data_IF_078133093639
#
_entry.id   IF_078133093639
#
_cell.length_a   1.000
_cell.length_b   1.000
_cell.length_c   1.000
_cell.angle_alpha   90.00
_cell.angle_beta   90.00
_cell.angle_gamma   90.00
#
_symmetry.space_group_name_H-M   'P 1'
#
loop_
_entity.id
_entity.type
_entity.pdbx_description
1 polymer ?
#
# COMPACT_ATOMS: atom_id res chain seq x y z
N UNK A 1 29.51 -47.73 36.27
CA UNK A 1 28.79 -46.65 35.53
C UNK A 1 26.97 -47.87 35.38
N UNK A 2 26.35 -47.53 35.72
CA UNK A 2 24.83 -47.88 35.70
C UNK A 2 24.24 -47.34 34.53
N UNK A 3 24.03 -48.22 33.46
CA UNK A 3 23.74 -48.13 32.00
C UNK A 3 21.94 -47.45 32.42
N UNK A 4 21.35 -46.68 31.25
CA UNK A 4 19.64 -46.14 31.08
C UNK A 4 18.77 -47.44 31.15
N UNK A 5 19.35 -48.76 31.27
CA UNK A 5 18.57 -49.85 31.48
C UNK A 5 17.98 -49.84 33.06
N UNK A 6 19.34 -49.98 33.58
CA UNK A 6 19.11 -50.21 35.01
C UNK A 6 18.43 -49.11 35.77
N UNK A 7 18.44 -48.12 35.21
CA UNK A 7 17.30 -46.53 35.82
C UNK A 7 15.77 -46.99 35.22
N UNK A 8 15.94 -47.68 34.59
CA UNK A 8 14.45 -47.97 34.07
C UNK A 8 13.85 -49.33 34.45
N UNK A 9 14.31 -50.23 35.20
CA UNK A 9 14.01 -51.84 35.84
C UNK A 9 14.07 -51.01 37.37
N UNK A 10 14.89 -50.20 38.12
CA UNK A 10 14.51 -49.86 39.34
C UNK A 10 13.32 -49.01 39.61
N UNK A 11 12.88 -48.21 38.48
CA UNK A 11 11.72 -47.37 38.46
C UNK A 11 10.20 -47.88 38.13
N UNK A 12 10.33 -49.10 37.56
CA UNK A 12 9.24 -50.52 37.63
C UNK A 12 8.04 -49.42 36.63
N UNK A 13 9.02 -49.00 35.88
CA UNK A 13 8.15 -47.86 34.48
C UNK A 13 7.16 -48.70 33.17
N UNK A 14 7.81 -49.96 33.55
CA UNK A 14 7.14 -50.45 32.15
C UNK A 14 6.06 -51.78 32.55
N UNK A 15 4.79 -51.39 32.15
CA UNK A 15 3.41 -51.96 32.02
C UNK A 15 2.67 -51.89 31.57
N UNK A 16 1.56 -52.46 30.71
CA UNK A 16 1.25 -54.14 30.52
C UNK A 16 0.67 -53.84 29.17
N UNK A 17 0.50 -55.25 28.39
CA UNK A 17 0.79 -55.57 27.31
C UNK A 17 -1.18 -56.15 27.41
N UNK A 18 -1.53 -55.81 25.98
CA UNK A 18 -2.96 -56.68 25.39
C UNK A 18 -3.25 -56.93 24.03
N UNK A 19 -3.35 -57.62 23.73
CA UNK A 19 -3.09 -57.87 21.80
C UNK A 19 -4.98 -57.89 21.63
N UNK A 20 -5.47 -57.31 20.07
CA UNK A 20 -5.72 -58.69 19.83
C UNK A 20 -7.02 -58.68 18.12
N UNK A 21 -5.99 -59.11 17.78
CA UNK A 21 -6.66 -60.09 16.64
C UNK A 21 -7.43 -59.03 15.15
N UNK A 22 -7.30 -59.90 13.95
CA UNK A 22 -8.55 -60.06 13.07
C UNK A 22 -8.33 -59.52 11.56
N UNK A 23 -7.83 -59.61 10.43
CA UNK A 23 -7.73 -61.12 9.42
C UNK A 23 -8.45 -60.82 7.99
N UNK A 24 -7.35 -61.02 7.24
CA UNK A 24 -7.55 -61.19 5.82
C UNK A 24 -8.28 -60.90 5.01
N UNK A 25 -8.73 -61.05 3.35
CA UNK A 25 -7.69 -61.02 2.40
C UNK A 25 -8.15 -61.16 1.26
N UNK A 26 -7.32 -61.40 -0.18
CA UNK A 26 -7.48 -62.35 -1.50
C UNK A 26 -8.56 -62.26 -2.44
N UNK A 27 -8.82 -60.43 -2.90
CA UNK A 27 -9.57 -60.64 -4.36
C UNK A 27 -9.19 -59.33 -4.76
N UNK A 28 -8.07 -58.60 -5.09
CA UNK A 28 -7.76 -57.52 -5.25
C UNK A 28 -5.88 -58.42 -6.99
N UNK A 29 -6.28 -59.53 -6.76
CA UNK A 29 -5.41 -60.40 -7.44
C UNK A 29 -5.46 -60.38 -8.72
N UNK A 30 -4.97 -60.19 -9.60
CA UNK A 30 -4.55 -60.41 -11.35
C UNK A 30 -4.55 -58.64 -11.73
N UNK A 31 -3.16 -58.96 -13.07
CA UNK A 31 -2.97 -58.12 -13.66
C UNK A 31 -3.55 -56.92 -14.31
N UNK A 32 -2.65 -56.59 -15.03
CA UNK A 32 -0.56 -55.52 -15.37
C UNK A 32 -1.01 -54.31 -16.54
N UNK A 33 -0.21 -53.45 -16.22
CA UNK A 33 0.43 -53.00 -17.49
C UNK A 33 1.40 -51.93 -16.86
N UNK A 34 2.17 -51.02 -17.70
CA UNK A 34 3.74 -50.19 -17.50
C UNK A 34 2.95 -48.81 -17.55
N UNK A 35 3.34 -48.10 -16.51
CA UNK A 35 4.23 -47.15 -16.50
C UNK A 35 5.48 -46.81 -15.62
N UNK A 36 6.73 -46.86 -15.27
CA UNK A 36 7.42 -45.94 -14.34
C UNK A 36 7.50 -44.53 -14.16
N UNK A 37 6.88 -43.88 -13.09
CA UNK A 37 7.54 -42.48 -12.64
C UNK A 37 7.49 -42.52 -11.08
N UNK A 38 8.62 -42.42 -10.28
CA UNK A 38 8.82 -41.81 -9.19
C UNK A 38 8.34 -41.89 -7.84
N UNK A 39 8.52 -42.94 -6.87
CA UNK A 39 8.39 -43.69 -5.35
C UNK A 39 8.20 -41.86 -4.62
N UNK A 40 6.96 -41.74 -4.93
CA UNK A 40 5.95 -40.78 -3.68
C UNK A 40 6.11 -41.31 -2.59
N UNK A 41 7.14 -41.33 -1.71
CA UNK A 41 6.79 -41.41 0.10
C UNK A 41 5.47 -41.59 0.32
N UNK A 42 4.37 -42.27 0.35
CA UNK A 42 3.35 -42.68 1.33
C UNK A 42 3.51 -41.86 2.90
N UNK A 43 3.66 -40.78 2.77
CA UNK A 43 3.23 -39.93 4.12
C UNK A 43 2.18 -40.06 4.17
N UNK A 44 1.33 -40.98 4.90
CA UNK A 44 -0.58 -40.67 5.60
C UNK A 44 -0.83 -39.05 5.59
N UNK A 45 -1.18 -38.68 4.79
CA UNK A 45 -1.63 -37.22 5.10
C UNK A 45 -2.79 -37.04 5.79
N UNK A 46 -2.43 -37.52 7.19
CA UNK A 46 -4.14 -36.80 7.92
C UNK A 46 -4.01 -35.57 7.64
N UNK A 47 -5.67 -35.08 7.17
CA UNK A 47 -5.95 -33.98 7.01
C UNK A 47 -5.75 -33.05 8.55
N UNK A 48 -5.58 -32.33 8.43
CA UNK A 48 -5.65 -31.06 8.94
C UNK A 48 -7.13 -30.76 9.87
N UNK A 49 -7.26 -31.45 10.86
CA UNK A 49 -8.60 -31.35 11.61
C UNK A 49 -9.46 -29.46 11.41
N UNK A 50 -10.52 -29.60 11.32
CA UNK A 50 -11.12 -28.16 10.56
C UNK A 50 -11.63 -27.64 11.99
N UNK A 51 -10.89 -26.24 12.13
CA UNK A 51 -10.67 -25.52 13.42
C UNK A 51 -9.11 -25.37 13.98
N UNK A 52 -8.56 -26.34 13.82
CA UNK A 52 -7.00 -25.93 14.02
C UNK A 52 -6.13 -25.24 12.91
N UNK A 53 -5.32 -23.95 14.12
CA UNK A 53 -4.44 -23.01 13.65
C UNK A 53 -3.67 -23.80 12.56
N UNK A 54 -2.65 -23.74 11.27
CA UNK A 54 -1.72 -24.66 10.68
C UNK A 54 -0.60 -24.32 11.23
N UNK A 55 -0.30 -23.76 12.08
CA UNK A 55 0.58 -23.06 13.07
C UNK A 55 1.02 -24.42 14.25
N UNK A 56 -0.48 -24.82 15.03
CA UNK A 56 -0.44 -25.19 16.14
C UNK A 56 -0.22 -26.89 15.70
N UNK A 57 -0.78 -27.51 14.50
CA UNK A 57 -1.14 -28.78 13.59
C UNK A 57 0.22 -29.35 13.40
N UNK A 58 1.16 -27.94 12.79
CA UNK A 58 2.72 -28.14 12.51
C UNK A 58 3.46 -28.73 14.12
N UNK A 59 3.79 -28.11 14.78
CA UNK A 59 3.99 -28.22 16.19
C UNK A 59 3.83 -29.68 16.80
N UNK A 60 3.02 -30.81 16.33
CA UNK A 60 2.29 -31.65 17.05
C UNK A 60 2.96 -32.85 16.05
N UNK A 61 3.49 -32.58 14.80
CA UNK A 61 4.33 -33.62 13.95
C UNK A 61 5.46 -33.47 13.84
N UNK A 62 6.26 -32.21 13.81
CA UNK A 62 7.26 -32.11 13.51
C UNK A 62 7.86 -32.29 14.44
N UNK A 63 7.57 -32.50 15.94
CA UNK A 63 8.19 -32.37 17.33
C UNK A 63 8.33 -34.26 17.87
N UNK A 64 8.14 -34.85 17.31
CA UNK A 64 8.46 -36.07 17.86
C UNK A 64 9.48 -37.04 17.20
N UNK A 65 10.46 -36.50 16.29
CA UNK A 65 11.72 -36.80 16.01
C UNK A 65 12.49 -36.06 15.57
N UNK A 66 12.47 -34.61 15.95
CA UNK A 66 13.27 -33.80 16.35
C UNK A 66 13.62 -33.20 17.36
N UNK A 67 14.53 -33.88 18.15
CA UNK A 67 15.08 -33.31 19.54
C UNK A 67 15.22 -31.99 19.36
N UNK A 68 15.08 -30.83 20.07
CA UNK A 68 15.34 -29.47 19.87
C UNK A 68 17.09 -29.62 19.95
N UNK A 69 17.86 -29.10 18.65
CA UNK A 69 19.01 -28.76 19.27
C UNK A 69 19.61 -28.17 20.40
N UNK A 70 20.44 -29.07 21.21
CA UNK A 70 21.02 -28.66 22.19
C UNK A 70 22.20 -28.24 22.23
N UNK A 71 22.41 -27.44 21.23
CA UNK A 71 23.66 -26.41 21.06
C UNK A 71 23.43 -25.12 22.38
N UNK A 72 24.61 -25.03 23.12
CA UNK A 72 24.50 -23.49 23.75
C UNK A 72 24.52 -22.56 23.22
N UNK A 73 23.49 -21.96 23.38
CA UNK A 73 23.40 -20.74 22.34
C UNK A 73 24.08 -19.56 23.19
N UNK A 74 25.56 -19.35 22.68
CA UNK A 74 26.09 -17.99 23.06
C UNK A 74 25.91 -17.10 22.49
N UNK A 75 24.22 -16.84 23.06
CA UNK A 75 23.73 -15.34 22.67
C UNK A 75 22.73 -15.17 24.08
N UNK A 76 23.65 -14.30 24.87
CA UNK A 76 22.78 -14.11 25.92
C UNK A 76 21.85 -13.43 26.03
N UNK A 77 21.12 -13.49 25.21
CA UNK A 77 19.93 -12.46 24.61
C UNK A 77 19.20 -13.83 24.04
N UNK A 78 18.19 -14.40 24.77
CA UNK A 78 16.90 -15.30 24.45
C UNK A 78 15.95 -14.76 23.41
N UNK A 79 15.14 -14.91 22.84
CA UNK A 79 14.19 -14.89 22.38
C UNK A 79 12.88 -13.50 22.73
N UNK A 80 13.14 -13.15 24.06
CA UNK A 80 12.88 -11.93 24.28
C UNK A 80 13.26 -10.72 23.47
N UNK A 81 12.88 -10.06 22.64
CA UNK A 81 12.68 -9.28 22.32
C UNK A 81 13.09 -8.27 22.77
N UNK A 82 14.47 -7.70 22.81
CA UNK A 82 14.64 -6.45 23.88
C UNK A 82 13.79 -5.59 23.67
N UNK A 83 12.60 -5.29 24.78
CA UNK A 83 11.42 -4.36 24.69
C UNK A 83 12.67 -3.45 24.61
N UNK A 84 12.19 -2.30 23.12
CA UNK A 84 13.59 -1.39 22.32
C UNK A 84 13.26 0.02 24.25
N UNK A 85 14.46 -0.08 24.43
CA UNK A 85 14.98 0.64 25.70
C UNK A 85 14.83 2.06 25.11
N UNK A 86 13.29 2.97 24.84
CA UNK A 86 13.24 3.97 24.33
C UNK A 86 13.72 4.43 25.85
N UNK A 87 15.08 5.18 26.10
CA UNK A 87 15.59 5.53 27.37
C UNK A 87 14.41 7.14 27.31
N UNK A 88 14.58 7.39 29.07
CA UNK A 88 13.57 8.71 29.20
C UNK A 88 14.26 10.10 28.58
N UNK A 89 14.37 10.11 27.24
CA UNK A 89 14.42 11.10 26.04
C UNK A 89 13.46 12.34 26.62
N UNK A 90 14.14 13.09 26.63
CA UNK A 90 12.65 14.21 27.06
C UNK A 90 11.53 14.46 25.75
N UNK A 91 10.40 13.51 26.31
CA UNK A 91 9.50 13.80 25.44
C UNK A 91 9.10 15.30 24.38
N UNK A 92 9.44 15.63 23.18
CA UNK A 92 9.52 17.01 22.59
C UNK A 92 8.49 17.42 22.98
N UNK A 93 7.90 18.52 23.27
CA UNK A 93 6.38 19.12 23.85
C UNK A 93 6.15 19.53 22.33
N UNK A 94 4.46 19.27 22.26
CA UNK A 94 3.72 20.51 21.50
C UNK A 94 3.11 21.60 21.95
N UNK A 95 3.31 22.58 20.98
CA UNK A 95 2.76 23.95 21.54
C UNK A 95 1.65 23.88 19.99
N UNK A 96 0.31 24.57 20.67
CA UNK A 96 -0.37 25.40 19.45
C UNK A 96 0.14 26.28 19.53
N UNK A 97 0.41 26.56 18.07
CA UNK A 97 1.47 27.57 17.70
C UNK A 97 0.21 28.40 16.61
N UNK A 98 0.50 29.85 16.73
CA UNK A 98 0.07 30.73 15.11
C UNK A 98 1.02 30.25 13.70
N UNK A 99 0.14 30.41 13.01
CA UNK A 99 1.04 30.51 11.94
C UNK A 99 0.29 31.23 10.53
N UNK A 100 1.42 31.95 9.66
CA UNK A 100 1.21 32.39 8.53
C UNK A 100 1.28 32.20 7.59
N UNK A 101 0.24 31.50 6.43
CA UNK A 101 0.76 30.73 5.51
C UNK A 101 1.33 32.10 4.13
N UNK A 102 2.46 31.70 3.83
CA UNK A 102 3.02 32.45 3.25
C UNK A 102 2.34 32.33 1.01
N UNK A 103 2.06 31.17 1.05
CA UNK A 103 1.41 30.91 0.03
C UNK A 103 -0.08 31.95 -0.38
N UNK A 104 -0.67 32.07 1.01
CA UNK A 104 -1.89 33.11 0.72
C UNK A 104 -1.42 34.29 0.92
N UNK A 105 -2.50 35.70 0.00
CA UNK A 105 -2.54 37.12 -0.10
C UNK A 105 -3.32 37.29 0.88
N UNK A 106 -3.93 36.97 1.61
CA UNK A 106 -4.93 37.35 3.04
C UNK A 106 -4.68 37.53 3.63
N UNK A 107 -3.08 36.95 4.52
CA UNK A 107 -2.91 36.99 5.56
C UNK A 107 -3.61 36.56 6.80
N UNK A 108 -4.15 35.52 6.58
CA UNK A 108 -4.86 34.66 7.47
C UNK A 108 -4.00 33.98 8.31
N UNK A 109 -4.14 34.18 10.09
CA UNK A 109 -3.91 33.15 10.67
C UNK A 109 -4.51 32.32 10.96
N UNK A 110 -3.77 31.16 11.11
CA UNK A 110 -3.99 29.57 11.48
C UNK A 110 -2.91 29.31 12.51
N UNK A 111 -3.67 27.84 13.30
CA UNK A 111 -2.67 27.53 14.26
C UNK A 111 -2.67 26.00 14.07
N UNK A 112 -2.02 25.50 14.37
CA UNK A 112 -1.13 24.05 14.13
C UNK A 112 -0.57 23.69 15.48
N UNK A 113 -0.33 22.23 15.96
CA UNK A 113 1.12 21.67 16.65
C UNK A 113 1.84 21.53 16.18
N UNK A 114 2.70 22.18 16.24
CA UNK A 114 4.01 22.17 16.61
C UNK A 114 4.96 21.65 17.30
N UNK A 115 6.06 21.56 16.91
CA UNK A 115 7.03 21.10 18.16
C UNK A 115 8.00 22.16 18.59
N UNK A 116 8.01 22.67 19.83
CA UNK A 116 8.74 23.69 20.70
C UNK A 116 9.82 23.84 20.06
N UNK A 117 10.83 22.74 19.17
CA UNK A 117 11.96 23.26 18.89
C UNK A 117 11.50 23.92 17.02
N UNK A 118 10.91 23.95 16.86
CA UNK A 118 10.28 24.33 15.13
C UNK A 118 9.59 25.92 15.29
N UNK A 119 9.79 26.76 16.42
CA UNK A 119 9.22 27.93 16.53
C UNK A 119 10.02 29.00 15.29
N UNK A 120 9.61 30.14 14.67
CA UNK A 120 10.45 30.44 13.62
C UNK A 120 10.77 30.14 12.36
N UNK A 121 10.08 28.69 12.30
CA UNK A 121 10.01 28.33 10.94
C UNK A 121 9.08 28.63 10.01
N UNK A 122 8.99 28.96 8.68
CA UNK A 122 7.90 29.06 7.53
C UNK A 122 7.18 27.82 7.67
N UNK A 123 6.11 28.03 7.44
CA UNK A 123 4.91 26.84 7.14
C UNK A 123 5.74 25.86 5.87
N UNK A 124 5.85 24.57 6.24
CA UNK A 124 6.90 23.45 5.43
C UNK A 124 6.08 23.32 4.32
N UNK A 125 4.66 23.26 4.52
CA UNK A 125 3.78 22.87 3.25
C UNK A 125 3.69 24.22 1.75
N UNK A 126 4.23 25.52 2.21
CA UNK A 126 3.96 26.75 1.78
C UNK A 126 4.85 26.32 0.22
N UNK A 127 5.89 25.67 0.21
CA UNK A 127 7.09 25.20 -0.91
C UNK A 127 5.58 24.45 -1.89
N UNK A 128 4.85 23.93 -1.44
CA UNK A 128 4.70 23.10 -2.43
C UNK A 128 3.11 23.90 -3.15
N UNK A 129 3.07 24.79 -2.59
CA UNK A 129 2.05 25.74 -3.60
C UNK A 129 2.93 25.92 -4.61
N UNK A 130 2.42 25.27 -5.83
CA UNK A 130 2.90 25.73 -7.03
C UNK A 130 2.11 26.22 -8.33
N UNK A 131 2.28 27.42 -8.32
CA UNK A 131 0.70 27.96 -9.24
C UNK A 131 1.44 28.13 -10.97
N UNK A 132 0.56 27.49 -11.73
CA UNK A 132 0.42 27.39 -12.87
C UNK A 132 0.90 28.76 -13.88
N UNK A 133 1.73 28.61 -14.37
CA UNK A 133 1.52 29.87 -15.16
C UNK A 133 0.92 29.94 -16.41
N UNK A 134 -0.17 30.66 -16.70
CA UNK A 134 -0.76 30.48 -17.84
C UNK A 134 -0.88 31.35 -19.10
N UNK A 135 -0.16 30.99 -20.14
CA UNK A 135 0.05 32.04 -21.41
C UNK A 135 -0.15 33.24 -21.55
N UNK A 136 -0.21 34.54 -21.96
CA UNK A 136 -0.73 35.44 -22.35
C UNK A 136 -0.62 35.90 -23.39
N UNK A 137 -1.54 35.84 -24.69
CA UNK A 137 -1.67 36.23 -26.17
C UNK A 137 -2.37 37.60 -26.31
N UNK A 138 -1.65 38.11 -26.67
CA UNK A 138 -1.68 39.61 -27.52
C UNK A 138 -2.90 39.33 -29.09
N UNK A 139 -3.57 40.42 -29.29
CA UNK A 139 -4.59 40.09 -29.93
C UNK A 139 -3.97 40.19 -31.94
N UNK A 140 -2.68 40.35 -31.89
CA UNK A 140 -1.98 39.90 -33.23
C UNK A 140 -1.81 38.24 -33.29
N UNK A 141 -1.36 38.11 -32.26
CA UNK A 141 -1.44 36.62 -31.94
C UNK A 141 -2.40 35.76 -32.07
N UNK A 142 -3.29 35.98 -31.27
CA UNK A 142 -4.98 35.88 -31.66
C UNK A 142 -5.12 35.31 -33.43
N UNK A 143 -5.48 36.64 -34.15
CA UNK A 143 -5.63 36.67 -35.19
C UNK A 143 -4.91 35.93 -36.64
N UNK A 144 -3.47 36.00 -35.99
CA UNK A 144 -2.11 34.99 -37.08
C UNK A 144 -2.58 33.43 -36.52
N UNK A 145 -2.48 33.10 -35.64
CA UNK A 145 -2.11 31.55 -35.07
C UNK A 145 -3.08 31.15 -34.27
N UNK A 146 -3.92 31.30 -33.97
CA UNK A 146 -4.95 31.38 -32.92
C UNK A 146 -6.11 31.06 -33.26
N UNK A 147 -6.79 31.60 -34.83
CA UNK A 147 -8.26 31.64 -34.97
C UNK A 147 -8.59 29.99 -35.15
N UNK A 148 -9.67 29.83 -35.40
CA UNK A 148 -10.28 28.70 -35.43
C UNK A 148 -11.95 28.42 -35.36
N UNK A 149 -12.34 28.30 -36.40
CA UNK A 149 -13.78 28.10 -36.64
C UNK A 149 -14.94 27.57 -36.18
N UNK A 150 -14.59 26.64 -34.92
CA UNK A 150 -15.33 26.15 -33.85
C UNK A 150 -15.32 27.05 -32.52
N UNK A 151 -14.42 28.05 -32.92
CA UNK A 151 -14.40 28.89 -31.21
C UNK A 151 -13.98 30.54 -31.11
N UNK A 152 -14.65 31.31 -30.86
CA UNK A 152 -14.75 32.30 -30.48
C UNK A 152 -13.45 32.80 -29.95
N UNK A 153 -13.44 33.99 -30.14
CA UNK A 153 -12.00 34.74 -29.88
C UNK A 153 -12.34 35.00 -28.24
N UNK A 154 -13.79 35.33 -27.73
CA UNK A 154 -14.89 35.97 -26.50
C UNK A 154 -14.76 34.44 -25.69
N UNK A 155 -14.75 33.25 -26.08
CA UNK A 155 -14.58 32.34 -25.49
C UNK A 155 -13.50 31.64 -25.53
N UNK A 156 -12.59 31.85 -26.24
CA UNK A 156 -10.78 31.55 -25.45
C UNK A 156 -10.17 32.24 -24.85
N UNK A 157 -11.09 33.76 -24.50
CA UNK A 157 -10.42 34.79 -23.45
C UNK A 157 -11.18 34.44 -21.76
N UNK A 158 -12.45 33.99 -22.29
CA UNK A 158 -13.02 33.15 -20.93
C UNK A 158 -12.61 32.12 -20.58
N UNK A 159 -12.06 31.05 -21.38
CA UNK A 159 -11.54 30.01 -21.00
C UNK A 159 -10.36 29.97 -20.24
N UNK A 160 -9.09 30.96 -20.99
CA UNK A 160 -7.52 31.25 -20.45
C UNK A 160 -8.39 32.15 -19.11
N UNK A 161 -9.44 32.81 -18.71
CA UNK A 161 -9.44 33.23 -17.31
C UNK A 161 -9.98 32.51 -16.22
N UNK A 162 -10.64 31.40 -16.76
CA UNK A 162 -11.05 30.31 -15.66
C UNK A 162 -9.97 29.17 -15.67
N UNK A 163 -8.84 29.40 -16.68
CA UNK A 163 -7.41 28.56 -16.80
C UNK A 163 -6.87 29.28 -15.37
N UNK A 164 -6.69 30.73 -15.23
CA UNK A 164 -6.07 31.48 -14.32
C UNK A 164 -6.47 31.51 -12.82
N UNK A 165 -8.12 31.34 -12.69
CA UNK A 165 -8.52 31.69 -11.74
C UNK A 165 -8.58 29.83 -10.82
N UNK A 166 -8.64 29.06 -11.44
CA UNK A 166 -8.62 27.27 -11.12
C UNK A 166 -7.13 26.50 -11.27
N UNK A 167 -6.11 27.18 -11.82
CA UNK A 167 -4.75 26.36 -11.85
C UNK A 167 -5.26 25.81 -12.85
N UNK A 168 -5.32 25.50 -14.08
CA UNK A 168 -5.84 24.32 -14.78
C UNK A 168 -6.37 23.15 -14.45
N UNK A 169 -7.32 23.28 -13.38
CA UNK A 169 -8.39 22.16 -13.11
C UNK A 169 -9.20 22.11 -14.28
N UNK A 170 -9.01 21.42 -15.11
CA UNK A 170 -9.89 21.22 -16.02
C UNK A 170 -11.59 21.06 -15.44
N UNK A 171 -12.09 19.98 -14.29
CA UNK A 171 -12.97 19.46 -13.91
C UNK A 171 -13.56 20.46 -13.57
N UNK A 172 -13.07 21.91 -12.85
CA UNK A 172 -13.40 22.70 -12.21
C UNK A 172 -13.87 24.05 -13.50
N UNK A 173 -13.27 23.70 -14.18
CA UNK A 173 -13.30 24.62 -15.65
C UNK A 173 -14.42 24.00 -16.16
N UNK A 174 -14.58 23.12 -16.47
CA UNK A 174 -15.42 22.46 -17.20
C UNK A 174 -16.99 22.47 -16.55
N UNK A 175 -16.87 22.47 -15.38
CA UNK A 175 -18.06 22.58 -14.23
C UNK A 175 -18.49 24.10 -14.16
N UNK A 176 -18.10 25.21 -14.17
CA UNK A 176 -18.16 26.60 -14.44
C UNK A 176 -18.13 27.23 -16.01
N UNK A 177 -18.03 26.69 -16.84
CA UNK A 177 -17.41 27.14 -17.76
C UNK A 177 -19.34 27.43 -18.71
N UNK A 178 -19.81 28.78 -19.12
CA UNK A 178 -20.58 28.96 -19.49
C UNK A 178 -21.32 28.46 -20.64
N UNK A 179 -21.73 27.50 -20.65
CA UNK A 179 -22.44 26.37 -21.63
C UNK A 179 -23.61 27.22 -22.11
N UNK A 180 -24.29 28.38 -21.83
CA UNK A 180 -25.46 28.96 -22.47
C UNK A 180 -25.00 29.64 -23.37
N UNK A 181 -23.60 30.87 -22.90
CA UNK A 181 -23.02 31.82 -23.96
C UNK A 181 -22.57 30.83 -25.12
N UNK A 182 -21.92 29.80 -24.62
CA UNK A 182 -20.60 29.16 -25.94
C UNK A 182 -21.15 28.05 -26.26
N UNK A 183 -22.56 27.34 -26.70
CA UNK A 183 -22.72 26.02 -27.10
C UNK A 183 -22.22 26.39 -28.59
N UNK A 184 -21.98 25.22 -28.93
CA UNK A 184 -21.62 24.77 -30.49
C UNK A 184 -23.02 23.81 -30.67
N UNK A 185 -23.52 24.35 -31.81
CA UNK A 185 -24.08 23.40 -32.85
C UNK A 185 -24.95 22.47 -31.88
N UNK A 186 -25.78 22.86 -30.79
CA UNK A 186 -26.72 21.90 -30.04
C UNK A 186 -25.88 21.01 -29.27
N UNK A 187 -24.44 20.81 -29.07
CA UNK A 187 -23.68 20.16 -28.13
C UNK A 187 -23.34 20.60 -26.78
N UNK A 188 -23.42 20.58 -25.75
CA UNK A 188 -22.37 20.64 -24.69
C UNK A 188 -20.89 20.84 -25.23
N UNK A 189 -19.85 21.16 -24.92
CA UNK A 189 -18.27 21.40 -25.07
C UNK A 189 -17.97 20.23 -23.88
N UNK A 190 -17.34 19.33 -24.38
CA UNK A 190 -17.03 17.47 -23.82
C UNK A 190 -15.64 18.31 -23.34
N UNK A 191 -15.14 18.26 -21.87
CA UNK A 191 -14.23 18.60 -21.38
C UNK A 191 -12.93 18.17 -21.77
N UNK A 192 -12.92 17.54 -22.67
CA UNK A 192 -11.64 16.54 -23.54
C UNK A 192 -11.56 18.12 -24.96
N UNK A 193 -12.66 18.96 -25.17
CA UNK A 193 -12.45 20.05 -25.93
C UNK A 193 -11.91 21.19 -25.32
N UNK A 194 -11.85 21.16 -23.80
CA UNK A 194 -11.53 22.44 -23.15
C UNK A 194 -10.21 22.61 -22.79
N UNK A 195 -10.07 20.61 -22.69
CA UNK A 195 -8.31 20.20 -22.25
C UNK A 195 -7.36 20.63 -23.56
N UNK A 196 -7.56 20.12 -24.71
CA UNK A 196 -7.06 20.32 -26.18
C UNK A 196 -7.08 21.86 -26.35
N UNK A 197 -7.99 22.50 -26.20
CA UNK A 197 -7.50 24.31 -26.31
C UNK A 197 -6.09 24.35 -25.97
N UNK A 198 -5.66 25.16 -24.86
CA UNK A 198 -5.03 25.71 -24.39
C UNK A 198 -3.57 24.84 -24.42
N UNK A 199 -3.67 23.68 -24.79
CA UNK A 199 -3.17 22.82 -25.42
C UNK A 199 -2.36 22.98 -26.87
N UNK A 200 -2.51 23.03 -27.40
CA UNK A 200 -2.95 23.05 -29.01
C UNK A 200 -2.32 24.77 -28.90
N UNK A 201 -3.10 25.52 -28.11
CA UNK A 201 -2.28 27.06 -28.55
C UNK A 201 -1.06 27.41 -27.34
N UNK A 202 -0.75 26.61 -26.66
CA UNK A 202 0.97 26.54 -26.42
C UNK A 202 1.45 25.85 -27.63
N UNK A 203 1.35 24.66 -28.40
CA UNK A 203 2.25 24.03 -29.48
C UNK A 203 2.42 25.27 -30.53
N UNK A 204 1.03 26.12 -30.68
CA UNK A 204 1.51 26.98 -31.72
C UNK A 204 2.35 28.12 -31.47
N UNK A 205 2.19 28.66 -30.37
CA UNK A 205 3.64 29.87 -29.77
C UNK A 205 4.67 29.39 -29.44
N UNK A 206 4.82 27.92 -29.86
CA UNK A 206 6.77 27.57 -29.37
C UNK A 206 7.59 27.45 -30.72
#
# INVERSE_FOLDING_TARGET
>A
MATGADVRDILELGGVESENTGTINKKDIINSDKKKSKKSSETLTFKRPEGMHREVYALLYSDKKDAPPLLPSDTAQGYRTVKAKLGSKKVRPWKWMPFTNPARKDGAMFYHWRRAAEEGKDYPFARFNKTVQVPVYSEQEYQMYLHDDAWTKAETDHLFDLSRRFDLRFVVIHDRYDHQQFKVSGRCRGAGALLLRPFLMRAATT
#
